data_IF_811769372800
#
_entry.id   IF_811769372800
#
_cell.length_a   1.000
_cell.length_b   1.000
_cell.length_c   1.000
_cell.angle_alpha   90.00
_cell.angle_beta   90.00
_cell.angle_gamma   90.00
#
_symmetry.space_group_name_H-M   'P 1'
#
loop_
_entity.id
_entity.type
_entity.pdbx_description
1 polymer ?
#
# COMPACT_ATOMS: atom_id res chain seq x y z
N UNK A 1 -11.82 9.55 21.96
CA UNK A 1 -10.94 9.53 21.57
C UNK A 1 -11.15 9.58 19.78
N UNK A 2 -10.55 11.06 19.21
CA UNK A 2 -10.91 10.91 17.83
C UNK A 2 -9.27 10.35 17.44
N UNK A 3 -9.93 9.16 16.06
CA UNK A 3 -9.00 8.84 15.01
C UNK A 3 -7.50 10.00 14.76
N UNK A 4 -6.77 9.26 14.60
CA UNK A 4 -5.26 10.18 14.60
C UNK A 4 -5.42 10.00 13.27
N UNK A 5 -5.98 10.92 12.50
CA UNK A 5 -5.60 11.80 11.07
C UNK A 5 -4.27 12.04 10.62
N UNK A 6 -3.51 11.09 9.94
CA UNK A 6 -2.23 11.22 9.61
C UNK A 6 -2.67 12.44 8.75
N UNK A 7 -2.15 13.18 8.68
CA UNK A 7 -1.94 14.79 8.37
C UNK A 7 -1.76 14.37 7.19
N UNK A 8 -1.67 14.86 6.30
CA UNK A 8 -1.48 15.00 4.78
C UNK A 8 0.23 14.91 5.05
N UNK A 9 1.24 14.77 4.29
CA UNK A 9 2.10 14.85 4.54
C UNK A 9 2.77 16.09 3.45
N UNK A 10 3.86 16.56 4.38
CA UNK A 10 3.90 18.24 3.40
C UNK A 10 4.79 18.55 1.80
N UNK A 11 5.24 16.99 1.32
CA UNK A 11 5.20 16.33 -0.10
C UNK A 11 4.42 16.21 -0.88
N UNK A 12 3.42 16.20 -0.39
CA UNK A 12 2.06 16.48 -0.88
C UNK A 12 0.89 17.24 -1.20
N UNK A 13 0.72 17.88 -2.31
CA UNK A 13 0.06 19.42 -1.98
C UNK A 13 -0.77 19.49 -3.33
N UNK A 14 -2.05 19.40 -2.94
CA UNK A 14 -3.28 19.73 -4.15
C UNK A 14 -2.85 21.10 -4.30
N UNK A 15 -3.06 20.81 -6.19
CA UNK A 15 -3.38 22.08 -6.82
C UNK A 15 -5.19 22.08 -7.58
N UNK A 16 -5.73 23.26 -8.06
CA UNK A 16 -6.59 23.36 -8.78
C UNK A 16 -6.51 22.07 -10.31
N UNK A 17 -5.69 21.50 -10.48
CA UNK A 17 -5.62 21.38 -11.70
C UNK A 17 -4.69 19.32 -11.44
N UNK A 18 -4.70 19.55 -10.08
CA UNK A 18 -4.03 18.19 -10.06
C UNK A 18 -3.67 18.11 -8.40
N UNK A 19 -2.67 16.36 -7.90
CA UNK A 19 -2.02 16.59 -6.75
C UNK A 19 -0.49 16.79 -7.54
N UNK A 20 0.34 17.22 -6.89
CA UNK A 20 1.51 16.79 -7.15
C UNK A 20 2.73 16.06 -5.77
N UNK A 21 3.44 15.74 -6.06
CA UNK A 21 4.28 15.11 -5.08
C UNK A 21 5.89 15.87 -5.17
N UNK A 22 6.15 16.14 -4.56
CA UNK A 22 7.74 16.85 -4.31
C UNK A 22 8.68 15.61 -3.80
N UNK A 23 9.76 15.41 -4.46
CA UNK A 23 10.93 14.92 -4.49
C UNK A 23 11.93 15.22 -3.45
N UNK A 24 12.55 14.52 -2.93
CA UNK A 24 13.73 15.42 -2.45
C UNK A 24 14.82 16.42 -3.41
N UNK A 25 14.99 15.55 -4.17
CA UNK A 25 15.75 15.77 -5.01
C UNK A 25 15.85 16.07 -6.90
N UNK A 26 14.11 16.36 -7.00
CA UNK A 26 13.69 17.00 -8.33
C UNK A 26 12.50 17.70 -8.32
N UNK A 27 12.06 18.59 -9.64
CA UNK A 27 11.29 18.69 -9.63
C UNK A 27 9.60 17.86 -9.35
N UNK A 28 8.60 19.26 -8.55
CA UNK A 28 7.27 18.62 -8.72
C UNK A 28 6.69 17.74 -9.76
N UNK A 29 6.58 16.65 -9.22
CA UNK A 29 5.95 15.63 -10.24
C UNK A 29 4.29 15.78 -9.83
N UNK A 30 3.86 16.17 -11.17
CA UNK A 30 2.12 15.96 -11.44
C UNK A 30 1.84 14.67 -11.22
N UNK A 31 0.92 14.25 -10.28
CA UNK A 31 -0.03 13.15 -10.57
C UNK A 31 -0.85 13.25 -11.12
N UNK A 32 -1.12 12.44 -12.21
CA UNK A 32 -2.44 12.30 -12.55
C UNK A 32 -4.00 12.34 -12.06
N UNK A 33 -4.96 13.03 -12.38
CA UNK A 33 -6.65 13.20 -11.58
C UNK A 33 -7.08 11.69 -11.55
N UNK A 34 -6.68 11.65 -10.23
CA UNK A 34 -7.77 10.69 -9.24
C UNK A 34 -6.83 9.37 -9.43
N UNK A 35 -5.31 9.62 -9.25
CA UNK A 35 -4.15 8.99 -8.85
C UNK A 35 -4.20 8.70 -7.64
N UNK A 36 -4.34 8.23 -7.10
CA UNK A 36 -4.32 7.81 -5.09
C UNK A 36 -2.83 7.60 -4.70
N UNK A 37 -2.48 8.23 -3.62
CA UNK A 37 -0.95 8.52 -3.76
C UNK A 37 -1.20 6.58 -2.76
N UNK A 38 0.25 6.23 -3.43
CA UNK A 38 0.68 4.75 -3.00
C UNK A 38 1.48 5.07 -1.81
N UNK A 39 1.86 4.38 -0.98
CA UNK A 39 2.97 4.94 -0.07
C UNK A 39 4.47 4.26 -0.55
N UNK A 40 4.08 3.68 -1.63
CA UNK A 40 5.86 3.89 -2.55
C UNK A 40 5.08 3.70 -3.90
N UNK A 41 5.45 4.91 -5.09
CA UNK A 41 5.36 4.46 -6.03
C UNK A 41 6.18 5.04 -6.83
N UNK A 42 6.74 4.27 -7.74
CA UNK A 42 8.67 4.48 -8.60
C UNK A 42 8.30 5.16 -10.15
N UNK A 43 6.95 4.87 -10.20
CA UNK A 43 6.55 5.54 -11.83
C UNK A 43 5.24 6.26 -11.78
N UNK A 44 5.26 7.20 -10.80
CA UNK A 44 4.30 8.16 -11.06
C UNK A 44 3.71 8.65 -12.04
N UNK A 45 4.47 8.49 -12.76
CA UNK A 45 3.77 9.29 -14.49
C UNK A 45 3.23 7.63 -15.14
N UNK A 46 3.13 6.58 -15.01
CA UNK A 46 2.64 5.71 -15.74
C UNK A 46 1.14 6.16 -16.34
N UNK A 47 1.47 5.01 -17.55
CA UNK A 47 -0.20 5.40 -18.46
C UNK A 47 -1.49 4.99 -17.68
N UNK A 48 -0.90 4.10 -16.42
CA UNK A 48 -2.14 3.66 -15.64
C UNK A 48 -1.48 4.66 -14.12
N UNK A 49 -3.18 5.19 -13.83
CA UNK A 49 -3.44 5.68 -13.16
C UNK A 49 -4.24 4.38 -12.41
N UNK A 50 -4.19 4.52 -10.63
CA UNK A 50 -4.85 3.97 -9.42
C UNK A 50 -5.21 4.51 -9.05
N UNK A 51 -6.50 4.53 -8.50
CA UNK A 51 -7.46 5.24 -7.55
C UNK A 51 -8.13 3.80 -7.25
N UNK A 52 -9.07 4.66 -5.80
CA UNK A 52 -10.32 3.92 -4.83
C UNK A 52 -11.30 4.57 -5.88
N UNK A 53 -12.84 3.95 -6.23
CA UNK A 53 -14.11 4.22 -6.52
C UNK A 53 -14.97 3.82 -5.21
N UNK A 54 -15.93 4.41 -5.14
CA UNK A 54 -17.25 4.18 -3.99
C UNK A 54 -18.00 3.64 -5.07
N UNK A 55 -18.29 2.39 -4.52
CA UNK A 55 -19.41 1.72 -5.28
C UNK A 55 -20.90 1.77 -4.55
N UNK A 56 -22.03 2.66 -5.00
CA UNK A 56 -22.67 2.84 -4.26
C UNK A 56 -23.97 2.23 -5.40
N UNK A 57 -24.71 0.72 -4.11
CA UNK A 57 -26.01 0.53 -5.09
C UNK A 57 -27.03 0.99 -3.89
N UNK A 58 -27.76 1.42 -4.42
CA UNK A 58 -29.49 2.42 -3.99
C UNK A 58 -29.84 2.12 -2.36
N UNK A 59 -29.27 0.61 -1.72
CA UNK A 59 -29.19 0.28 -0.38
C UNK A 59 -28.53 -0.27 0.00
N UNK A 60 -27.28 -0.06 -0.40
CA UNK A 60 -25.86 -0.51 0.50
C UNK A 60 -24.80 -0.05 1.00
N UNK A 61 -24.17 -0.12 1.68
CA UNK A 61 -22.85 0.95 2.51
C UNK A 61 -21.82 1.05 1.06
N UNK A 62 -21.24 1.68 0.86
CA UNK A 62 -20.76 2.14 -0.47
C UNK A 62 -19.55 0.79 -0.14
N UNK A 63 -19.16 0.25 -0.94
CA UNK A 63 -17.92 -0.30 -0.86
C UNK A 63 -16.61 -0.11 -1.79
N UNK A 64 -15.30 0.15 -1.44
CA UNK A 64 -14.13 0.78 -1.92
C UNK A 64 -14.14 -0.21 -2.72
N UNK A 65 -13.66 0.28 -4.04
CA UNK A 65 -13.08 -1.05 -4.90
C UNK A 65 -12.01 -0.55 -5.85
N UNK A 66 -10.52 -1.26 -5.48
CA UNK A 66 -9.18 -0.34 -6.25
C UNK A 66 -9.62 -0.60 -8.22
N UNK A 67 -9.40 0.19 -8.71
CA UNK A 67 -9.65 0.66 -10.53
C UNK A 67 -8.54 1.07 -10.92
N UNK A 68 -8.31 0.67 -11.96
CA UNK A 68 -6.99 1.42 -12.57
C UNK A 68 -8.10 1.65 -14.34
N UNK A 69 -7.28 2.89 -14.83
CA UNK A 69 -7.94 4.11 -15.74
C UNK A 69 -6.66 4.09 -16.66
N UNK A 70 -6.86 4.01 -18.21
CA UNK A 70 -5.86 4.59 -18.76
C UNK A 70 -5.59 6.36 -18.29
N UNK A 71 -4.74 6.64 -18.40
CA UNK A 71 -4.41 8.56 -17.76
C UNK A 71 -4.69 9.04 -19.21
N UNK A 72 -4.42 8.54 -20.48
CA UNK A 72 -4.88 9.95 -21.66
C UNK A 72 -6.25 9.95 -22.04
N UNK A 73 -7.18 8.47 -21.84
CA UNK A 73 -8.57 8.58 -21.71
C UNK A 73 -9.30 8.61 -20.73
N UNK A 74 -8.50 8.31 -19.51
CA UNK A 74 -9.73 7.73 -18.19
C UNK A 74 -10.61 6.24 -18.52
N UNK A 75 -10.56 5.49 -19.50
CA UNK A 75 -10.85 4.37 -20.17
C UNK A 75 -10.80 3.59 -18.74
N UNK A 76 -11.95 2.96 -18.30
CA UNK A 76 -11.27 1.70 -17.40
C UNK A 76 -10.60 0.41 -17.92
N UNK A 77 -9.47 0.18 -17.27
CA UNK A 77 -8.80 -0.77 -17.97
C UNK A 77 -9.18 -2.25 -16.90
N UNK A 78 -9.02 -1.98 -15.24
CA UNK A 78 -9.84 -2.79 -14.63
C UNK A 78 -10.22 -2.77 -13.26
N UNK A 79 -10.84 -3.38 -12.58
CA UNK A 79 -11.08 -3.28 -11.22
C UNK A 79 -11.46 -4.80 -10.45
N UNK A 80 -10.79 -4.24 -9.02
CA UNK A 80 -10.76 -5.29 -7.97
C UNK A 80 -11.19 -4.57 -6.60
N UNK A 81 -12.38 -5.80 -5.88
CA UNK A 81 -13.22 -4.95 -4.73
C UNK A 81 -12.37 -5.96 -3.67
N UNK A 82 -11.45 -7.03 -4.51
CA UNK A 82 -11.17 -7.75 -2.74
C UNK A 82 -9.56 -7.45 -2.53
N UNK A 83 -9.26 -6.31 -2.77
CA UNK A 83 -7.76 -5.71 -2.48
C UNK A 83 -7.71 -4.43 -2.30
N UNK A 84 -6.86 -3.50 -1.80
CA UNK A 84 -6.72 -2.02 -1.48
C UNK A 84 -5.11 -2.28 -2.13
N UNK A 85 -5.02 -1.34 -2.63
CA UNK A 85 -3.52 -0.60 -3.19
C UNK A 85 -2.58 0.02 -1.65
N UNK A 86 -1.21 -0.36 -2.10
CA UNK A 86 0.06 -0.35 -1.42
C UNK A 86 0.85 0.49 -2.12
N UNK A 87 1.42 -0.14 -2.72
CA UNK A 87 2.54 0.27 -3.83
C UNK A 87 2.80 0.14 -5.02
N UNK A 88 3.18 0.77 -5.60
CA UNK A 88 3.69 0.91 -7.24
C UNK A 88 5.07 0.36 -7.31
N UNK A 89 5.51 -0.94 -7.47
CA UNK A 89 6.94 -0.98 -8.25
C UNK A 89 7.43 -1.43 -9.28
N UNK A 90 7.99 -1.40 -10.68
CA UNK A 90 8.56 -1.92 -11.75
C UNK A 90 7.08 -2.55 -12.55
N UNK A 91 6.02 -1.69 -12.82
CA UNK A 91 5.47 -2.47 -12.96
C UNK A 91 4.16 -3.26 -12.34
N UNK A 92 4.60 -3.35 -11.17
CA UNK A 92 3.29 -4.06 -10.62
C UNK A 92 2.92 -3.35 -8.95
N UNK A 93 1.44 -3.95 -9.17
CA UNK A 93 0.83 -3.41 -7.67
C UNK A 93 1.19 -4.25 -6.57
N UNK A 94 1.35 -3.69 -5.59
CA UNK A 94 1.13 -4.50 -3.81
C UNK A 94 -0.08 -4.18 -3.85
N UNK A 95 -1.15 -5.02 -3.48
CA UNK A 95 -2.21 -4.71 -2.80
C UNK A 95 -2.56 -5.66 -1.46
N UNK A 96 -2.95 -5.48 -1.03
CA UNK A 96 -3.89 -5.91 0.43
C UNK A 96 -5.03 -6.46 0.38
N UNK A 97 -5.25 -7.66 0.37
CA UNK A 97 -6.41 -8.44 0.31
C UNK A 97 -6.69 -9.22 1.84
N UNK A 98 -7.97 -9.53 1.80
CA UNK A 98 -8.42 -10.47 2.94
C UNK A 98 -7.34 -11.64 3.44
N UNK A 99 -6.92 -11.74 2.54
CA UNK A 99 -6.10 -13.10 2.98
C UNK A 99 -4.50 -12.98 2.65
N UNK A 100 -4.29 -11.73 2.84
CA UNK A 100 -2.67 -11.28 2.69
C UNK A 100 -2.20 -10.48 1.88
N UNK A 101 -1.15 -10.52 1.09
CA UNK A 101 -0.35 -9.29 0.00
C UNK A 101 -1.05 -10.18 -1.17
N UNK A 102 -0.82 -9.57 -2.46
CA UNK A 102 -0.84 -9.99 -3.90
C UNK A 102 -0.09 -9.18 -4.45
N UNK A 103 0.50 -9.35 -5.92
CA UNK A 103 1.34 -8.77 -6.69
C UNK A 103 0.32 -9.42 -8.11
N UNK A 104 0.06 -7.49 -8.08
CA UNK A 104 -1.03 -7.77 -9.74
C UNK A 104 -0.18 -6.71 -10.54
N UNK A 105 -0.22 -7.88 -11.87
CA UNK A 105 -0.01 -6.43 -12.92
C UNK A 105 -0.69 -5.49 -13.08
N UNK A 106 -0.10 -4.71 -13.00
CA UNK A 106 -0.25 -2.81 -13.38
C UNK A 106 -1.09 -2.52 -14.52
N UNK A 107 -1.18 -2.93 -15.30
CA UNK A 107 -2.02 -3.00 -16.94
C UNK A 107 -3.07 -4.11 -17.07
N UNK A 108 -2.99 -5.17 -16.39
CA UNK A 108 -3.79 -6.29 -16.42
C UNK A 108 -4.79 -6.43 -15.41
N UNK A 109 -4.44 -6.24 -14.47
CA UNK A 109 -5.07 -6.58 -13.13
C UNK A 109 -5.10 -7.60 -12.76
N UNK A 110 -3.74 -8.85 -13.56
CA UNK A 110 -3.85 -10.05 -13.04
C UNK A 110 -3.29 -10.62 -11.90
N UNK A 111 -3.71 -11.07 -10.69
CA UNK A 111 -2.87 -11.43 -10.02
C UNK A 111 -1.53 -12.08 -10.18
N UNK A 112 -0.53 -12.09 -10.30
CA UNK A 112 0.99 -12.68 -10.85
C UNK A 112 1.49 -13.65 -9.27
N UNK A 113 1.40 -12.89 -7.85
CA UNK A 113 1.95 -13.93 -6.81
C UNK A 113 0.57 -13.71 -5.56
N UNK A 114 0.96 -14.35 -4.69
CA UNK A 114 0.10 -13.96 -3.03
C UNK A 114 1.37 -14.65 -2.06
N UNK A 115 0.91 -13.63 -1.00
CA UNK A 115 1.52 -13.92 -0.06
C UNK A 115 0.55 -14.33 1.93
N UNK A 116 0.35 -15.43 1.26
CA UNK A 116 -0.90 -15.46 2.72
C UNK A 116 -0.42 -15.11 4.07
N UNK A 117 -1.93 -14.56 4.51
CA UNK A 117 -1.47 -13.94 5.62
C UNK A 117 -3.34 -14.70 6.27
N UNK A 118 -3.45 -14.80 7.80
CA UNK A 118 -4.69 -15.33 8.02
C UNK A 118 -5.20 -14.10 8.85
N UNK A 119 -4.90 -12.87 8.49
CA UNK A 119 -4.89 -11.72 8.99
C UNK A 119 -5.00 -10.55 7.69
N UNK A 120 -5.54 -9.51 7.78
CA UNK A 120 -5.19 -8.15 6.92
C UNK A 120 -4.42 -7.59 7.09
N UNK A 121 -3.48 -7.66 6.22
CA UNK A 121 -2.41 -6.49 6.61
C UNK A 121 -2.10 -5.08 6.28
N UNK A 122 -2.48 -4.32 7.85
CA UNK A 122 -2.88 -3.11 7.43
C UNK A 122 -1.49 -2.19 7.33
N UNK A 123 -1.49 -1.29 6.53
CA UNK A 123 -0.44 -0.50 6.65
C UNK A 123 1.04 -1.19 6.20
N UNK A 124 1.36 -1.98 5.71
CA UNK A 124 2.72 -2.70 5.12
C UNK A 124 3.69 -1.89 5.08
N UNK A 125 5.50 -1.96 5.63
CA UNK A 125 6.26 -0.76 5.17
C UNK A 125 6.74 -1.42 4.37
N UNK A 126 7.06 -0.51 2.96
CA UNK A 126 7.64 -0.45 1.50
C UNK A 126 8.71 0.15 1.76
N UNK A 127 9.75 -0.33 1.22
CA UNK A 127 11.29 0.12 1.21
C UNK A 127 12.49 -0.57 0.50
N UNK A 128 13.50 0.12 -0.42
CA UNK A 128 14.26 -0.68 -0.64
C UNK A 128 13.58 -1.84 -1.77
N UNK A 129 12.70 -1.90 -2.48
CA UNK A 129 12.07 -3.01 -3.26
C UNK A 129 11.38 -4.07 -2.20
N UNK A 130 11.23 -4.00 -1.33
CA UNK A 130 10.57 -4.80 -0.56
C UNK A 130 9.63 -4.42 0.21
N UNK A 131 8.27 -5.25 0.67
CA UNK A 131 7.26 -4.72 1.89
C UNK A 131 7.68 -5.51 2.92
N UNK A 132 7.43 -4.97 3.85
CA UNK A 132 7.38 -6.08 5.14
C UNK A 132 6.31 -6.82 5.35
N UNK A 133 5.94 -7.84 5.47
CA UNK A 133 4.93 -8.28 6.25
C UNK A 133 4.99 -8.73 7.53
N UNK A 134 3.87 -7.98 8.15
CA UNK A 134 3.31 -9.30 9.09
C UNK A 134 2.27 -9.22 9.52
N UNK A 135 1.65 -10.05 10.99
CA UNK A 135 0.33 -10.16 11.50
C UNK A 135 0.96 -9.57 12.94
N UNK A 136 -0.04 -9.12 13.71
CA UNK A 136 -0.65 -8.88 15.09
C UNK A 136 -0.74 -9.54 15.38
N UNK A 137 -1.54 -10.35 14.74
CA UNK A 137 -2.22 -11.34 15.32
C UNK A 137 -1.80 -12.50 15.56
N UNK A 138 -1.29 -13.56 14.43
CA UNK A 138 -0.73 -14.52 13.61
C UNK A 138 0.71 -14.66 13.59
N UNK A 139 1.20 -13.71 13.13
CA UNK A 139 2.77 -14.30 12.78
C UNK A 139 3.74 -14.22 13.68
N UNK A 140 4.21 -15.46 14.02
CA UNK A 140 6.07 -15.47 14.73
C UNK A 140 6.48 -15.04 14.49
N UNK A 141 6.63 -13.91 12.79
CA UNK A 141 8.28 -13.62 12.47
C UNK A 141 7.42 -12.33 11.76
N UNK A 142 8.18 -11.62 11.47
CA UNK A 142 8.08 -10.55 10.10
C UNK A 142 9.28 -11.81 8.93
N UNK A 143 8.56 -11.01 7.75
CA UNK A 143 8.40 -11.47 6.90
C UNK A 143 8.88 -10.19 5.59
N UNK A 144 9.76 -10.23 4.86
CA UNK A 144 10.31 -9.40 4.16
C UNK A 144 10.12 -9.59 2.76
N UNK A 145 9.10 -9.22 1.85
CA UNK A 145 9.37 -10.06 0.47
C UNK A 145 9.74 -8.87 -0.56
N UNK A 146 10.60 -9.75 -1.52
CA UNK A 146 10.67 -8.72 -3.35
C UNK A 146 9.45 -8.63 -3.50
N UNK A 147 9.26 -7.36 -4.24
CA UNK A 147 7.75 -6.58 -4.40
C UNK A 147 7.83 -7.40 -5.97
N UNK A 148 9.17 -7.47 -7.11
CA UNK A 148 9.02 -8.12 -8.17
C UNK A 148 8.80 -9.43 -8.05
N UNK A 149 8.68 -10.62 -6.96
CA UNK A 149 8.17 -12.05 -7.08
C UNK A 149 6.95 -12.52 -6.13
N UNK A 150 7.35 -11.76 -5.22
CA UNK A 150 6.34 -11.92 -3.65
C UNK A 150 7.42 -13.45 -2.95
N UNK A 151 8.52 -13.37 -3.14
CA UNK A 151 9.57 -14.51 -2.70
C UNK A 151 9.98 -13.33 -1.67
N UNK A 152 10.49 -14.81 -0.53
CA UNK A 152 10.96 -13.74 0.72
C UNK A 152 12.78 -13.53 0.55
N UNK A 153 12.78 -11.94 1.38
CA UNK A 153 14.15 -11.79 1.17
C UNK A 153 15.16 -12.22 2.42
N UNK A 154 13.97 -12.19 3.51
CA UNK A 154 14.61 -12.26 4.68
C UNK A 154 12.85 -12.86 5.57
N UNK A 155 13.25 -13.58 6.80
CA UNK A 155 12.86 -13.95 7.96
C UNK A 155 13.26 -13.24 9.31
N UNK A 156 12.36 -12.83 10.12
CA UNK A 156 13.13 -12.63 11.29
C UNK A 156 11.66 -12.83 12.75
N UNK A 157 12.10 -13.33 13.41
CA UNK A 157 11.41 -13.82 14.77
C UNK A 157 10.53 -12.76 15.53
N UNK A 158 9.73 -12.84 15.87
CA UNK A 158 8.84 -11.72 16.77
C UNK A 158 8.48 -12.62 18.37
N UNK A 159 8.73 -11.61 19.37
CA UNK A 159 7.95 -12.35 20.38
C UNK A 159 6.76 -11.40 20.43
N UNK A 160 5.89 -11.95 20.55
CA UNK A 160 4.47 -11.45 21.04
C UNK A 160 3.63 -10.14 20.01
N UNK A 161 2.74 -9.45 20.56
CA UNK A 161 2.11 -8.58 19.45
C UNK A 161 2.84 -7.15 19.50
N UNK A 162 2.92 -7.07 18.05
CA UNK A 162 3.40 -5.83 17.05
C UNK A 162 2.68 -5.11 16.51
N UNK A 163 3.02 -3.44 16.91
CA UNK A 163 1.76 -2.57 16.21
C UNK A 163 2.47 -2.39 15.04
N UNK A 164 2.29 -1.10 14.32
CA UNK A 164 2.73 -0.20 13.41
C UNK A 164 4.46 -0.57 13.37
N UNK A 165 4.78 -0.94 12.07
CA UNK A 165 6.08 -1.15 11.81
C UNK A 165 6.41 0.36 10.74
N UNK A 166 7.80 0.33 10.94
CA UNK A 166 8.46 1.17 9.87
C UNK A 166 9.84 0.74 9.54
N UNK A 167 10.27 1.03 8.62
CA UNK A 167 11.22 0.78 7.51
C UNK A 167 12.35 2.13 7.78
N UNK A 168 13.31 2.04 8.26
CA UNK A 168 14.71 3.27 8.53
C UNK A 168 15.54 2.86 7.13
N UNK A 169 16.11 3.64 6.64
CA UNK A 169 17.12 4.04 5.75
C UNK A 169 18.30 2.55 6.34
N UNK A 170 18.69 3.04 7.47
CA UNK A 170 19.49 1.72 8.45
C UNK A 170 18.89 0.45 8.56
N UNK A 171 18.05 0.25 8.52
CA UNK A 171 16.98 -1.48 8.57
C UNK A 171 16.30 -1.07 9.96
N UNK A 172 15.19 -1.90 10.06
CA UNK A 172 13.96 -1.90 11.20
C UNK A 172 14.29 -1.29 11.94
N UNK A 173 13.77 -0.25 12.54
CA UNK A 173 13.72 -0.23 14.44
C UNK A 173 12.32 -0.49 15.15
N UNK A 174 12.30 -1.45 15.49
CA UNK A 174 10.80 -2.29 16.61
C UNK A 174 10.64 -0.70 17.77
N UNK A 175 9.34 -0.48 17.52
CA UNK A 175 8.53 0.77 19.02
C UNK A 175 7.68 -0.76 19.47
N UNK A 176 7.71 -1.16 20.91
CA UNK A 176 6.97 -1.96 21.49
C UNK A 176 6.77 -0.77 21.95
N UNK A 177 4.94 -0.68 22.47
CA UNK A 177 4.74 -0.31 23.81
C UNK A 177 4.52 -1.21 24.99
N UNK A 178 5.22 -1.82 25.93
CA UNK A 178 4.80 -2.41 26.87
C UNK A 178 3.40 -1.54 27.31
N UNK A 179 2.69 -2.96 27.56
CA UNK A 179 1.37 -2.43 28.44
C UNK A 179 1.59 -2.60 29.56
N UNK A 180 2.28 -1.85 30.83
CA UNK A 180 2.33 -2.21 32.03
C UNK A 180 1.07 -2.93 32.77
N UNK A 181 0.91 -4.39 32.87
CA UNK A 181 -0.38 -4.91 33.53
C UNK A 181 0.35 -4.72 35.26
N UNK A 182 -0.37 -3.58 36.08
CA UNK A 182 -0.48 -3.32 37.49
C UNK A 182 -1.47 -4.42 38.03
N UNK A 183 -1.00 -4.93 38.54
CA UNK A 183 -2.14 -6.17 39.53
C UNK A 183 -3.20 -5.11 40.41
#
# INVERSE_FOLDING_TARGET
MLPLAFGRPDWLVDRADGAVVYSADRDPIPLPSGQDYLQVDDDPTSSVVIGTAEVTDDESVAESEMVATDADTGERLWRRADAWPVARLAGRLVASAETGLVGIDEVTGAQEWSLPSQAWVAWPPVGAGSVLMGSAADLEALVAIDIRTGEPVWEAPTDGWWGQMALTATGCTRSARRAAMSR
#
